data_IF_934540493485
#
_entry.id   IF_934540493485
#
_cell.length_a   1.000
_cell.length_b   1.000
_cell.length_c   1.000
_cell.angle_alpha   90.00
_cell.angle_beta   90.00
_cell.angle_gamma   90.00
#
_symmetry.space_group_name_H-M   'P 1'
#
loop_
_entity.id
_entity.type
_entity.pdbx_description
1 polymer ?
#
# COMPACT_ATOMS: atom_id res chain seq x y z
N UNK A 1 -1.39 -34.84 0.58
CA UNK A 1 -0.43 -35.75 0.88
C UNK A 1 -1.10 -35.88 2.63
N UNK A 2 -1.44 -37.42 2.94
CA UNK A 2 -2.57 -38.26 4.16
C UNK A 2 -1.25 -38.28 5.22
N UNK A 3 -1.29 -36.90 6.09
CA UNK A 3 -0.74 -36.43 7.38
C UNK A 3 -1.00 -37.41 8.31
N UNK A 4 -2.05 -38.10 8.01
CA UNK A 4 -3.23 -39.02 8.85
C UNK A 4 -1.99 -40.52 9.41
N UNK A 5 -1.00 -40.72 8.12
CA UNK A 5 0.12 -42.11 8.90
C UNK A 5 0.89 -41.46 9.54
N UNK A 6 1.03 -40.12 9.96
CA UNK A 6 2.01 -39.74 10.95
C UNK A 6 1.38 -39.99 12.36
N UNK A 7 0.32 -40.24 12.87
CA UNK A 7 -0.18 -40.55 14.02
C UNK A 7 0.41 -42.23 14.44
N UNK A 8 1.04 -42.60 15.17
CA UNK A 8 1.64 -44.11 15.63
C UNK A 8 2.48 -44.82 14.62
N UNK A 9 3.47 -43.61 13.91
CA UNK A 9 4.32 -44.04 12.98
C UNK A 9 5.77 -44.36 14.11
N UNK A 10 5.86 -45.35 14.78
CA UNK A 10 7.25 -45.80 15.00
C UNK A 10 7.79 -46.81 14.65
N UNK A 11 8.67 -46.95 13.65
CA UNK A 11 9.97 -47.68 13.27
C UNK A 11 10.48 -47.92 14.56
N UNK A 12 10.61 -49.37 14.85
CA UNK A 12 11.58 -50.04 15.96
C UNK A 12 11.36 -49.17 17.51
N UNK A 13 10.21 -48.96 17.47
CA UNK A 13 9.99 -48.59 18.88
C UNK A 13 10.23 -46.84 19.13
N UNK A 14 10.88 -46.26 18.23
CA UNK A 14 11.27 -44.99 18.12
C UNK A 14 10.51 -44.09 17.38
N UNK A 15 10.69 -42.44 18.28
CA UNK A 15 9.56 -41.38 17.58
C UNK A 15 10.18 -40.66 16.54
N UNK A 16 9.90 -39.95 15.72
CA UNK A 16 11.14 -38.73 14.84
C UNK A 16 11.80 -37.98 15.53
N UNK A 17 13.40 -37.85 14.94
CA UNK A 17 14.35 -37.14 14.86
C UNK A 17 14.14 -35.45 14.37
N UNK A 18 13.36 -36.01 12.92
CA UNK A 18 13.03 -35.19 12.18
C UNK A 18 11.62 -35.01 11.75
N UNK A 19 10.81 -33.94 11.34
CA UNK A 19 9.58 -34.11 10.56
C UNK A 19 9.66 -32.96 9.98
N UNK A 20 9.78 -32.75 8.25
CA UNK A 20 10.02 -31.71 7.44
C UNK A 20 8.03 -31.65 7.22
N UNK A 21 7.77 -30.06 7.53
CA UNK A 21 6.50 -29.87 6.37
C UNK A 21 6.81 -29.29 5.68
N UNK A 22 6.81 -29.55 3.85
CA UNK A 22 7.24 -28.89 2.97
C UNK A 22 5.66 -27.90 1.97
N UNK A 23 5.43 -27.26 1.80
CA UNK A 23 4.56 -26.46 1.30
C UNK A 23 3.07 -27.19 1.98
N UNK A 24 2.96 -27.25 2.48
CA UNK A 24 1.63 -28.20 3.30
C UNK A 24 0.22 -27.56 3.61
N UNK A 25 0.32 -26.14 3.55
CA UNK A 25 -0.55 -25.42 3.79
C UNK A 25 -0.74 -24.79 1.75
N UNK A 26 -1.88 -24.78 1.41
CA UNK A 26 -2.33 -24.35 -0.28
C UNK A 26 -3.74 -23.47 -0.24
N UNK A 27 -3.82 -23.06 -1.38
CA UNK A 27 -4.93 -21.94 -1.27
C UNK A 27 -6.05 -23.19 -0.96
N UNK A 28 -6.38 -24.20 -1.80
CA UNK A 28 -7.26 -25.16 -1.66
C UNK A 28 -7.86 -25.69 -0.32
N UNK A 29 -6.57 -25.79 0.38
CA UNK A 29 -6.98 -26.54 1.92
C UNK A 29 -7.18 -25.27 3.26
N UNK A 30 -7.17 -24.02 2.56
CA UNK A 30 -7.41 -23.31 3.37
C UNK A 30 -8.64 -22.35 3.34
N UNK A 31 -9.32 -23.07 2.82
CA UNK A 31 -10.18 -21.47 1.88
C UNK A 31 -11.11 -21.75 3.20
N UNK A 32 -11.66 -22.75 3.95
CA UNK A 32 -12.77 -22.26 5.31
C UNK A 32 -11.94 -22.03 6.64
N UNK A 33 -12.46 -21.35 7.57
CA UNK A 33 -12.13 -21.79 8.78
C UNK A 33 -11.97 -22.85 9.47
N UNK A 34 -12.92 -23.89 9.01
CA UNK A 34 -12.63 -24.91 9.63
C UNK A 34 -11.80 -26.10 8.88
N UNK A 35 -11.03 -25.88 7.49
CA UNK A 35 -10.13 -26.55 6.88
C UNK A 35 -8.87 -25.87 7.67
N UNK A 36 -8.33 -24.55 7.95
CA UNK A 36 -7.47 -24.19 8.82
C UNK A 36 -7.43 -24.35 9.77
N UNK A 37 -8.20 -24.62 10.55
CA UNK A 37 -8.72 -25.24 12.09
C UNK A 37 -7.62 -26.93 11.78
N UNK A 38 -8.55 -27.58 11.07
CA UNK A 38 -7.77 -28.82 10.93
C UNK A 38 -6.48 -29.31 10.52
N UNK A 39 -6.07 -27.95 9.68
CA UNK A 39 -4.23 -27.89 9.60
C UNK A 39 -3.42 -28.00 11.21
N UNK A 40 -4.11 -26.55 11.57
CA UNK A 40 -3.67 -26.20 12.85
C UNK A 40 -3.93 -27.16 13.58
N UNK A 41 -5.04 -28.07 13.88
CA UNK A 41 -5.21 -29.07 15.10
C UNK A 41 -4.41 -30.29 14.40
N UNK A 42 -3.87 -30.66 13.10
CA UNK A 42 -2.90 -31.42 12.67
C UNK A 42 -1.64 -31.34 13.54
N UNK A 43 -0.79 -30.49 13.11
CA UNK A 43 0.35 -30.18 13.56
C UNK A 43 0.48 -29.78 15.37
N UNK A 44 -0.45 -29.60 16.00
CA UNK A 44 -0.22 -29.61 16.99
C UNK A 44 -0.80 -30.74 17.77
N UNK A 45 -1.09 -31.17 17.59
CA UNK A 45 -1.93 -32.50 18.08
C UNK A 45 -1.53 -33.60 17.33
N UNK A 46 -1.11 -33.60 16.35
CA UNK A 46 -0.74 -35.18 15.89
C UNK A 46 1.17 -35.46 15.22
N UNK A 47 1.24 -34.10 14.45
CA UNK A 47 2.99 -34.20 14.42
C UNK A 47 3.66 -33.48 15.08
N UNK A 48 3.37 -32.71 16.15
CA UNK A 48 4.57 -32.39 17.06
C UNK A 48 4.66 -33.43 18.05
N UNK A 49 3.41 -34.03 18.72
CA UNK A 49 3.54 -35.25 19.44
C UNK A 49 3.93 -36.21 19.21
N UNK A 50 4.18 -36.67 17.36
CA UNK A 50 5.07 -37.49 16.99
C UNK A 50 6.47 -37.29 17.25
N UNK A 51 6.96 -36.18 17.77
CA UNK A 51 8.70 -35.95 17.58
C UNK A 51 8.77 -36.84 18.69
N UNK A 52 10.41 -36.74 18.73
CA UNK A 52 11.62 -37.53 20.12
C UNK A 52 10.96 -36.37 20.98
N UNK A 53 10.82 -36.43 22.07
CA UNK A 53 10.32 -35.49 23.10
C UNK A 53 11.82 -34.64 23.83
N UNK A 54 13.15 -35.23 23.37
CA UNK A 54 14.00 -34.22 23.37
C UNK A 54 15.17 -33.50 22.81
N UNK A 55 14.84 -34.28 21.32
CA UNK A 55 15.57 -34.11 20.62
C UNK A 55 14.79 -33.99 19.37
N UNK A 56 14.00 -34.31 18.90
CA UNK A 56 12.96 -33.62 18.00
C UNK A 56 13.11 -32.65 17.48
N UNK A 57 12.75 -32.36 16.44
CA UNK A 57 12.82 -30.94 15.03
C UNK A 57 11.62 -31.34 14.62
N UNK A 58 11.23 -30.47 14.82
CA UNK A 58 9.77 -29.86 13.60
C UNK A 58 10.45 -28.76 12.46
N UNK A 59 10.54 -29.20 10.73
CA UNK A 59 10.96 -27.87 10.37
C UNK A 59 9.89 -27.73 9.43
N UNK A 60 8.95 -26.45 9.00
CA UNK A 60 8.08 -26.22 8.09
C UNK A 60 8.92 -24.87 6.93
N UNK A 61 8.90 -25.60 5.75
CA UNK A 61 8.77 -24.49 4.90
C UNK A 61 7.29 -24.19 4.00
N UNK A 62 7.55 -22.99 3.60
CA UNK A 62 6.00 -22.82 2.59
C UNK A 62 5.84 -21.78 2.82
N UNK A 63 5.04 -20.86 1.83
CA UNK A 63 4.49 -19.53 1.56
C UNK A 63 3.27 -19.16 2.39
N UNK A 64 2.96 -18.58 3.26
CA UNK A 64 1.88 -18.23 3.68
C UNK A 64 1.00 -17.61 2.30
N UNK A 65 -0.33 -18.71 2.92
CA UNK A 65 -1.51 -18.55 1.63
C UNK A 65 -2.44 -17.59 2.03
N UNK A 66 -2.79 -17.66 3.44
CA UNK A 66 -4.21 -16.97 4.38
C UNK A 66 -3.74 -16.53 5.33
N UNK A 67 -4.16 -15.04 5.93
CA UNK A 67 -4.28 -14.24 6.88
C UNK A 67 -4.10 -15.48 8.28
N UNK A 68 -5.38 -16.37 8.60
CA UNK A 68 -5.46 -17.36 9.16
C UNK A 68 -5.06 -18.13 9.05
N UNK A 69 -3.81 -18.58 8.32
CA UNK A 69 -3.07 -19.90 7.97
C UNK A 69 -2.33 -20.35 9.37
N UNK A 70 -1.74 -21.51 9.34
CA UNK A 70 -0.80 -22.13 10.21
C UNK A 70 0.50 -20.84 10.10
N UNK A 71 0.80 -21.18 9.70
CA UNK A 71 2.24 -20.29 8.78
C UNK A 71 2.28 -19.07 9.24
N UNK A 72 0.89 -18.38 9.03
CA UNK A 72 0.58 -16.67 9.41
C UNK A 72 0.47 -16.46 10.44
N UNK A 73 0.17 -17.40 11.27
CA UNK A 73 -0.30 -17.22 12.91
C UNK A 73 1.07 -16.71 13.81
N UNK A 74 2.06 -17.77 12.63
CA UNK A 74 3.65 -18.06 13.25
C UNK A 74 4.12 -16.92 13.34
N UNK A 75 4.06 -16.48 12.08
CA UNK A 75 4.56 -15.20 11.55
C UNK A 75 4.33 -13.97 12.41
N UNK A 76 2.98 -13.66 12.79
CA UNK A 76 2.28 -12.84 13.14
C UNK A 76 2.77 -12.66 14.79
N UNK A 77 2.78 -14.02 15.50
CA UNK A 77 3.25 -14.38 16.75
C UNK A 77 4.64 -14.15 16.99
N UNK A 78 5.35 -14.16 16.45
CA UNK A 78 7.14 -13.80 16.17
C UNK A 78 7.33 -12.11 16.03
N UNK A 79 6.05 -11.73 15.44
CA UNK A 79 6.93 -10.17 15.34
C UNK A 79 6.26 -9.36 16.89
N UNK A 80 4.71 -10.04 16.99
CA UNK A 80 4.83 -9.23 18.08
C UNK A 80 5.58 -9.65 19.69
N UNK A 81 6.17 -11.20 19.57
CA UNK A 81 7.03 -11.47 20.44
C UNK A 81 8.44 -10.87 20.21
N UNK A 82 8.57 -10.64 19.27
CA UNK A 82 9.50 -9.31 18.95
C UNK A 82 9.52 -8.42 19.64
N UNK A 83 8.34 -7.20 19.05
CA UNK A 83 8.49 -6.06 19.56
C UNK A 83 8.08 -5.90 21.36
N UNK A 84 7.50 -6.86 22.04
CA UNK A 84 7.73 -7.21 23.07
C UNK A 84 8.67 -7.73 23.93
N UNK A 85 9.85 -8.13 23.22
CA UNK A 85 11.09 -8.62 23.58
C UNK A 85 10.66 -10.07 24.73
N UNK A 86 9.56 -11.02 24.02
CA UNK A 86 9.16 -12.00 24.82
C UNK A 86 9.99 -12.99 24.04
N UNK A 87 10.44 -14.62 24.35
CA UNK A 87 10.41 -15.64 24.08
C UNK A 87 9.46 -16.39 23.06
N UNK A 88 9.86 -17.00 21.99
CA UNK A 88 8.76 -17.20 20.58
C UNK A 88 9.50 -18.77 20.37
N UNK A 89 8.58 -19.78 20.76
CA UNK A 89 8.81 -20.98 20.60
C UNK A 89 9.27 -21.46 19.57
N UNK A 90 9.34 -20.81 18.47
CA UNK A 90 10.14 -20.91 17.27
C UNK A 90 11.09 -20.10 16.52
N UNK A 91 11.38 -20.77 15.84
CA UNK A 91 12.91 -19.87 15.32
C UNK A 91 11.91 -19.97 13.67
N UNK A 92 12.18 -18.38 13.63
CA UNK A 92 11.39 -18.19 11.88
C UNK A 92 12.38 -17.31 11.29
N UNK A 93 12.79 -17.49 9.76
CA UNK A 93 13.26 -16.97 9.04
C UNK A 93 12.68 -16.77 7.55
N UNK A 94 13.10 -15.65 7.05
CA UNK A 94 11.86 -15.21 6.21
C UNK A 94 12.80 -14.60 5.26
N UNK A 95 12.54 -15.19 3.52
CA UNK A 95 13.10 -14.57 2.61
C UNK A 95 11.75 -14.11 1.60
N UNK A 96 11.99 -12.69 1.96
CA UNK A 96 11.16 -12.09 0.72
C UNK A 96 12.17 -11.80 -0.61
N UNK A 97 11.35 -11.71 -1.76
CA UNK A 97 12.31 -11.44 -2.48
C UNK A 97 13.26 -9.57 -3.00
N UNK A 98 12.24 -8.81 -2.19
CA UNK A 98 13.05 -7.64 -1.77
C UNK A 98 12.51 -7.49 -0.33
N UNK A 99 14.34 -7.02 0.52
CA UNK A 99 14.63 -7.29 1.75
C UNK A 99 14.22 -5.99 1.98
N UNK A 100 14.00 -5.16 3.44
CA UNK A 100 13.59 -4.32 4.26
C UNK A 100 14.35 -2.76 3.88
N UNK A 101 15.27 -3.06 3.41
CA UNK A 101 16.32 -2.00 2.51
C UNK A 101 16.24 -1.54 1.45
N UNK A 102 15.14 -2.52 0.35
CA UNK A 102 14.81 -2.20 -0.94
C UNK A 102 15.57 -3.34 -1.72
N UNK A 103 16.92 -3.74 -1.55
CA UNK A 103 17.59 -4.87 -1.89
C UNK A 103 16.51 -5.96 -2.34
N UNK A 104 16.98 -6.31 -3.44
CA UNK A 104 16.65 -7.99 -3.60
C UNK A 104 17.43 -9.16 -3.23
N UNK A 105 16.54 -10.20 -2.49
CA UNK A 105 17.34 -11.25 -2.17
C UNK A 105 18.16 -12.20 -3.01
N UNK A 106 17.85 -12.00 -4.49
CA UNK A 106 19.10 -12.61 -5.58
C UNK A 106 19.24 -11.56 -6.36
N UNK A 107 20.39 -10.62 -6.65
CA UNK A 107 19.91 -9.47 -7.75
C UNK A 107 20.67 -9.86 -9.18
N UNK A 108 21.23 -11.22 -9.29
CA UNK A 108 21.75 -11.90 -10.38
C UNK A 108 21.27 -12.29 -10.63
N UNK A 109 20.35 -13.08 -10.56
CA UNK A 109 19.01 -13.89 -10.78
C UNK A 109 16.90 -13.55 -11.01
N UNK A 110 17.29 -12.54 -9.96
CA UNK A 110 15.99 -12.21 -9.46
C UNK A 110 16.11 -10.73 -9.29
N UNK A 111 16.11 -9.93 -10.12
CA UNK A 111 16.88 -8.64 -9.58
C UNK A 111 15.23 -7.65 -9.74
N UNK A 112 15.71 -6.43 -9.88
CA UNK A 112 14.43 -5.31 -9.59
C UNK A 112 13.95 -5.39 -10.98
N UNK A 113 14.69 -5.55 -11.81
CA UNK A 113 14.13 -5.45 -13.28
C UNK A 113 12.42 -7.11 -13.36
N UNK A 114 13.52 -8.45 -13.29
CA UNK A 114 12.61 -9.43 -13.19
C UNK A 114 11.72 -8.97 -12.49
N UNK A 115 11.34 -8.40 -11.30
CA UNK A 115 10.02 -8.37 -9.98
C UNK A 115 9.19 -7.32 -10.76
N UNK A 116 9.78 -6.26 -11.32
CA UNK A 116 8.69 -5.69 -12.20
C UNK A 116 8.33 -6.06 -13.47
N UNK A 117 8.87 -6.63 -14.00
CA UNK A 117 8.08 -7.66 -14.73
C UNK A 117 7.12 -8.77 -14.27
N UNK A 118 7.31 -9.26 -13.37
CA UNK A 118 6.69 -10.32 -12.71
C UNK A 118 5.57 -9.39 -11.67
N UNK A 119 5.27 -8.36 -11.48
CA UNK A 119 4.27 -7.33 -10.90
C UNK A 119 3.48 -6.91 -12.06
N UNK A 120 4.08 -6.71 -13.17
CA UNK A 120 3.18 -6.32 -14.26
C UNK A 120 2.53 -7.51 -14.84
N UNK A 121 2.97 -8.67 -14.98
CA UNK A 121 2.42 -9.82 -15.65
C UNK A 121 1.16 -10.49 -14.56
N UNK A 122 1.53 -10.10 -13.04
CA UNK A 122 0.48 -10.51 -12.27
C UNK A 122 -0.87 -9.10 -12.14
N UNK A 123 -0.27 -7.97 -12.34
CA UNK A 123 -1.01 -6.96 -12.81
C UNK A 123 -2.09 -7.03 -13.76
N UNK A 124 -1.55 -7.17 -14.93
CA UNK A 124 -2.04 -7.39 -16.30
C UNK A 124 -3.19 -8.39 -16.66
N UNK A 125 -2.59 -9.84 -15.44
CA UNK A 125 -3.73 -10.43 -15.40
C UNK A 125 -4.75 -10.51 -14.09
N UNK A 126 -5.01 -9.47 -13.59
CA UNK A 126 -5.79 -9.14 -12.66
C UNK A 126 -5.89 -9.44 -11.43
N UNK A 127 -4.95 -10.52 -11.11
CA UNK A 127 -4.32 -10.72 -9.54
C UNK A 127 -2.80 -9.94 -9.20
N UNK A 128 -3.00 -8.93 -8.95
CA UNK A 128 -1.76 -8.13 -8.21
C UNK A 128 -1.19 -8.84 -6.91
N UNK A 129 -2.08 -9.09 -5.92
CA UNK A 129 -1.66 -9.47 -4.68
C UNK A 129 -1.35 -10.81 -5.05
N UNK A 130 -1.59 -11.59 -5.69
CA UNK A 130 -0.72 -12.71 -5.89
C UNK A 130 1.23 -12.78 -5.90
N UNK A 131 1.60 -11.38 -6.53
CA UNK A 131 2.75 -11.05 -6.58
C UNK A 131 3.60 -10.86 -5.03
N UNK A 132 2.33 -10.10 -3.98
CA UNK A 132 2.81 -10.15 -2.50
C UNK A 132 2.50 -11.06 -1.93
N UNK A 133 1.46 -12.13 -2.13
CA UNK A 133 1.56 -13.50 -1.36
C UNK A 133 3.10 -14.21 -1.92
N UNK A 134 3.48 -14.32 -3.43
CA UNK A 134 4.45 -15.38 -3.33
C UNK A 134 5.67 -15.28 -3.13
N UNK A 135 5.95 -14.06 -3.70
CA UNK A 135 7.42 -13.08 -3.36
C UNK A 135 7.73 -12.04 -2.54
N UNK A 136 6.57 -11.85 -1.32
CA UNK A 136 6.70 -11.01 -0.23
C UNK A 136 6.28 -11.43 0.78
N UNK A 137 6.03 -12.95 0.78
CA UNK A 137 5.35 -13.28 1.87
C UNK A 137 3.75 -12.61 2.93
N UNK A 138 3.23 -11.63 1.64
CA UNK A 138 2.13 -10.78 2.42
C UNK A 138 0.96 -11.31 1.77
N UNK A 139 0.22 -11.71 2.89
CA UNK A 139 -0.90 -12.41 2.66
C UNK A 139 -2.31 -11.57 2.84
N UNK A 140 -3.23 -12.06 2.14
CA UNK A 140 -4.55 -11.05 1.96
C UNK A 140 -5.38 -11.78 1.95
N UNK A 141 -5.97 -11.07 2.85
CA UNK A 141 -7.92 -11.63 3.39
C UNK A 141 -9.08 -10.83 2.41
N UNK A 142 -9.64 -11.52 1.46
CA UNK A 142 -10.38 -10.87 0.95
C UNK A 142 -11.94 -10.83 2.00
N UNK A 143 -12.20 -12.01 2.73
CA UNK A 143 -12.89 -12.18 3.96
C UNK A 143 -13.35 -10.66 4.72
N UNK A 144 -11.98 -10.45 5.08
CA UNK A 144 -12.07 -8.59 6.08
C UNK A 144 -11.66 -7.47 5.39
N UNK A 145 -11.93 -7.53 3.82
CA UNK A 145 -11.07 -6.33 2.89
C UNK A 145 -12.73 -5.48 2.99
N UNK A 146 -12.49 -4.32 3.52
CA UNK A 146 -13.58 -3.14 3.42
C UNK A 146 -13.64 -2.87 2.27
N UNK A 147 -12.71 -2.84 0.93
CA UNK A 147 -12.86 -2.67 -0.05
C UNK A 147 -12.91 -4.04 -1.33
N UNK A 148 -13.87 -4.27 -1.78
CA UNK A 148 -13.90 -5.90 -2.90
C UNK A 148 -13.17 -5.15 -4.21
N UNK A 149 -13.05 -6.02 -4.84
CA UNK A 149 -11.98 -5.86 -6.37
C UNK A 149 -13.56 -5.18 -7.22
N UNK A 150 -14.48 -5.57 -6.98
CA UNK A 150 -15.35 -4.66 -7.88
C UNK A 150 -15.88 -3.68 -7.49
N UNK A 151 -15.27 -2.62 -6.73
CA UNK A 151 -15.31 -1.89 -6.56
C UNK A 151 -14.25 -0.78 -6.79
N UNK A 152 -12.91 -1.37 -7.40
CA UNK A 152 -11.96 -0.57 -8.04
C UNK A 152 -12.15 -0.33 -9.23
N UNK A 153 -12.03 1.09 -9.81
CA UNK A 153 -12.19 1.30 -11.24
C UNK A 153 -11.04 1.38 -11.63
N UNK A 154 -10.69 1.00 -12.97
CA UNK A 154 -8.93 1.53 -13.68
C UNK A 154 -9.59 2.44 -14.38
N UNK A 155 -8.47 3.44 -15.25
CA UNK A 155 -8.22 4.34 -15.96
C UNK A 155 -6.89 4.66 -16.41
N UNK A 156 -7.29 4.69 -17.54
CA UNK A 156 -5.71 5.23 -18.18
C UNK A 156 -5.73 6.70 -19.33
N UNK A 157 -5.04 7.22 -19.18
CA UNK A 157 -5.06 8.84 -19.75
C UNK A 157 -3.97 9.59 -19.21
N UNK A 158 -4.16 10.94 -19.29
CA UNK A 158 -3.43 12.03 -19.12
C UNK A 158 -4.01 13.01 -18.46
N UNK A 159 -2.64 13.83 -17.66
CA UNK A 159 -3.50 15.19 -17.13
C UNK A 159 -2.87 16.07 -17.50
N UNK A 160 -3.43 17.64 -18.03
CA UNK A 160 -3.28 18.29 -18.28
C UNK A 160 -3.47 19.77 -18.16
N UNK A 161 -2.63 21.29 -18.09
CA UNK A 161 -3.04 22.19 -17.57
C UNK A 161 -3.21 23.09 -19.03
N UNK A 162 -4.09 23.95 -18.98
CA UNK A 162 -4.24 25.02 -20.26
C UNK A 162 -3.18 26.07 -19.61
N UNK A 163 -2.31 26.78 -20.41
CA UNK A 163 -1.49 27.69 -19.88
C UNK A 163 -2.09 28.81 -20.06
N UNK A 164 -3.12 29.29 -20.58
CA UNK A 164 -3.85 30.39 -20.76
C UNK A 164 -4.73 30.78 -19.59
N UNK A 165 -5.92 30.01 -20.03
CA UNK A 165 -6.69 30.08 -18.79
C UNK A 165 -6.13 29.65 -17.42
N UNK A 166 -5.22 28.92 -17.00
CA UNK A 166 -4.54 28.11 -16.19
C UNK A 166 -5.81 27.09 -15.31
N UNK A 167 -6.69 26.83 -16.30
CA UNK A 167 -7.38 25.43 -15.91
C UNK A 167 -6.97 24.24 -15.75
N UNK A 168 -7.14 23.20 -15.33
CA UNK A 168 -6.46 21.87 -14.87
C UNK A 168 -7.64 20.59 -15.53
N UNK A 169 -6.73 19.67 -16.22
CA UNK A 169 -7.66 18.85 -17.39
C UNK A 169 -7.28 17.34 -16.56
N UNK A 170 -8.07 16.33 -16.39
CA UNK A 170 -8.29 15.23 -16.97
C UNK A 170 -8.43 14.68 -18.07
N UNK A 171 -7.76 13.96 -18.70
CA UNK A 171 -8.39 13.04 -20.21
C UNK A 171 -8.17 11.91 -20.08
N UNK A 172 -9.29 11.31 -19.55
CA UNK A 172 -9.18 9.60 -19.69
C UNK A 172 -9.22 9.21 -20.89
N UNK A 173 -8.48 7.67 -21.24
CA UNK A 173 -8.23 7.36 -23.05
C UNK A 173 -9.43 7.08 -23.44
N UNK A 174 -10.10 7.94 -24.51
CA UNK A 174 -11.14 7.67 -25.29
C UNK A 174 -12.41 8.48 -24.74
N UNK A 175 -12.11 9.43 -24.10
CA UNK A 175 -12.83 10.50 -23.46
C UNK A 175 -12.24 12.01 -23.94
N UNK A 176 -13.18 13.09 -23.94
CA UNK A 176 -12.68 14.25 -24.02
C UNK A 176 -12.23 15.01 -21.99
N UNK A 177 -11.41 15.90 -22.95
CA UNK A 177 -11.06 16.70 -21.21
C UNK A 177 -11.73 17.06 -20.39
N UNK A 178 -11.76 16.35 -19.26
CA UNK A 178 -12.86 17.10 -17.81
C UNK A 178 -11.86 17.81 -17.17
N UNK A 179 -12.65 18.93 -17.08
CA UNK A 179 -12.16 20.16 -16.18
C UNK A 179 -11.66 19.31 -14.54
N UNK A 180 -10.73 20.07 -13.72
CA UNK A 180 -10.62 19.32 -12.10
C UNK A 180 -10.17 19.92 -11.69
N UNK A 181 -10.22 19.77 -10.10
CA UNK A 181 -9.49 20.44 -9.42
C UNK A 181 -9.04 19.19 -8.33
N UNK A 182 -7.56 19.88 -8.33
CA UNK A 182 -6.67 19.17 -7.95
C UNK A 182 -6.03 19.03 -6.36
N UNK A 183 -6.19 18.32 -5.55
CA UNK A 183 -6.02 18.10 -3.84
C UNK A 183 -4.52 17.24 -3.87
N UNK A 184 -4.16 17.15 -3.18
CA UNK A 184 -2.67 16.07 -2.07
C UNK A 184 -3.05 16.24 -1.03
N UNK A 185 -3.04 14.89 -0.55
CA UNK A 185 -2.92 14.06 0.70
C UNK A 185 -1.41 14.30 1.36
N UNK A 186 -1.08 14.18 2.36
CA UNK A 186 0.45 14.02 2.70
C UNK A 186 0.25 13.11 4.07
N UNK A 187 0.50 11.64 4.21
CA UNK A 187 0.87 10.93 5.53
C UNK A 187 2.83 11.41 5.61
N UNK A 188 3.40 11.91 6.49
CA UNK A 188 4.95 11.70 6.49
C UNK A 188 4.63 10.52 7.82
N UNK A 189 6.11 10.36 7.28
CA UNK A 189 6.44 9.07 8.11
C UNK A 189 7.07 9.54 9.60
N UNK A 190 7.19 8.83 10.67
CA UNK A 190 7.19 9.45 11.78
C UNK A 190 8.36 9.50 12.36
N UNK A 191 9.04 8.14 11.99
CA UNK A 191 10.41 7.81 12.37
C UNK A 191 11.06 7.49 11.77
N UNK A 192 11.85 8.22 10.86
CA UNK A 192 12.88 8.11 9.87
C UNK A 192 14.36 7.05 10.46
N UNK A 193 14.44 6.96 11.77
CA UNK A 193 15.95 6.46 12.58
C UNK A 193 15.53 4.72 12.32
N UNK A 194 14.48 4.48 12.24
CA UNK A 194 13.83 2.62 12.88
C UNK A 194 13.76 2.21 11.07
N UNK A 195 15.35 0.72 11.06
CA UNK A 195 15.05 0.14 9.89
C UNK A 195 13.26 -0.17 9.28
N UNK A 196 12.35 -0.43 10.16
CA UNK A 196 10.81 -0.79 9.85
C UNK A 196 10.23 0.74 9.94
N UNK A 197 10.94 1.64 9.58
CA UNK A 197 9.87 3.27 9.79
C UNK A 197 8.57 2.91 8.23
N UNK A 198 7.18 3.55 8.65
CA UNK A 198 6.37 3.94 7.79
C UNK A 198 7.02 4.67 6.80
N UNK A 199 5.82 4.60 5.51
CA UNK A 199 6.45 5.20 4.31
C UNK A 199 5.79 7.02 4.30
N UNK A 200 6.56 7.96 3.94
CA UNK A 200 6.16 9.15 3.79
C UNK A 200 5.31 8.68 2.64
N UNK A 201 4.54 9.50 2.40
CA UNK A 201 3.26 9.57 1.00
C UNK A 201 2.85 10.93 1.09
N UNK A 202 2.68 10.95 -0.45
CA UNK A 202 1.97 12.09 -1.01
C UNK A 202 1.25 11.54 -2.42
N UNK A 203 -0.35 11.91 -2.22
CA UNK A 203 -0.98 11.12 -3.50
C UNK A 203 -2.06 12.07 -3.49
N UNK A 204 -1.81 12.85 -5.06
CA UNK A 204 -2.32 13.41 -5.97
C UNK A 204 -3.37 13.41 -7.00
N UNK A 205 -4.54 13.59 -6.56
CA UNK A 205 -5.84 13.11 -6.92
C UNK A 205 -6.43 14.21 -7.84
N UNK A 206 -7.39 14.21 -9.14
CA UNK A 206 -8.14 15.23 -9.81
C UNK A 206 -9.68 15.25 -9.37
N UNK A 207 -10.55 15.11 -9.45
CA UNK A 207 -11.89 15.99 -8.62
C UNK A 207 -12.43 16.72 -10.03
N UNK A 208 -12.96 15.71 -10.91
CA UNK A 208 -14.21 16.37 -12.15
C UNK A 208 -15.67 16.59 -11.58
N UNK A 209 -16.12 17.64 -12.68
CA UNK A 209 -17.55 18.15 -12.41
C UNK A 209 -18.40 17.03 -12.12
N UNK A 210 -18.63 16.08 -12.17
CA UNK A 210 -19.36 14.74 -12.22
C UNK A 210 -18.35 13.73 -10.76
N UNK A 211 -17.64 14.83 -9.98
CA UNK A 211 -17.62 14.26 -9.09
C UNK A 211 -16.64 12.32 -9.09
N UNK A 212 -16.47 12.48 -9.92
CA UNK A 212 -15.30 11.16 -10.35
C UNK A 212 -13.99 12.00 -9.93
N UNK A 213 -13.14 10.86 -9.02
CA UNK A 213 -12.06 10.76 -8.43
C UNK A 213 -10.66 10.57 -9.01
N UNK A 214 -9.70 11.11 -9.77
CA UNK A 214 -8.82 10.18 -10.53
C UNK A 214 -7.93 10.43 -9.57
N UNK A 215 -7.58 9.29 -9.33
CA UNK A 215 -5.73 9.36 -8.96
C UNK A 215 -4.62 9.38 -10.05
N UNK A 216 -3.94 10.68 -9.55
CA UNK A 216 -3.03 10.86 -11.10
C UNK A 216 -1.89 10.30 -10.72
N UNK A 217 -1.24 10.38 -9.23
CA UNK A 217 0.34 9.87 -9.50
C UNK A 217 0.65 9.99 -7.54
N UNK A 218 1.17 9.47 -7.18
CA UNK A 218 1.81 9.02 -5.97
C UNK A 218 3.53 9.05 -5.56
N UNK A 219 4.21 9.24 -4.88
CA UNK A 219 5.25 9.47 -4.07
C UNK A 219 5.31 8.63 -2.98
N UNK A 220 5.90 7.77 -2.62
CA UNK A 220 5.76 6.36 -1.56
C UNK A 220 7.46 6.51 -1.35
N UNK A 221 8.20 6.59 -0.08
CA UNK A 221 9.67 6.49 -0.12
C UNK A 221 9.34 6.67 1.62
N UNK A 222 10.39 5.38 1.72
CA UNK A 222 10.35 5.35 3.54
C UNK A 222 11.55 6.42 4.30
N UNK A 223 12.52 6.91 3.52
CA UNK A 223 13.38 7.89 4.23
C UNK A 223 13.00 8.94 3.63
N UNK A 224 12.02 10.12 3.59
CA UNK A 224 11.91 11.39 3.13
C UNK A 224 12.09 12.11 4.49
N UNK A 225 13.46 13.25 4.11
CA UNK A 225 13.89 14.27 5.15
C UNK A 225 12.72 15.31 4.66
N UNK A 226 12.66 16.01 6.04
CA UNK A 226 11.48 17.09 6.10
C UNK A 226 12.26 18.39 4.75
N UNK A 227 13.70 18.48 4.42
CA UNK A 227 13.73 19.23 3.64
C UNK A 227 15.30 18.10 2.55
N UNK A 228 15.38 18.48 1.51
CA UNK A 228 16.19 17.49 0.92
C UNK A 228 17.58 18.68 1.02
N UNK A 229 19.14 17.93 1.09
CA UNK A 229 20.24 18.45 0.87
C UNK A 229 20.84 18.76 -0.35
N UNK A 230 21.10 20.60 -0.24
CA UNK A 230 21.38 21.38 -0.89
C UNK A 230 22.65 20.62 -1.88
N UNK A 231 22.41 20.81 -3.74
CA UNK A 231 23.21 20.41 -4.06
C UNK A 231 23.47 18.78 -4.26
N UNK A 232 22.88 18.02 -3.69
CA UNK A 232 22.69 16.51 -3.41
C UNK A 232 22.02 15.56 -4.69
N UNK A 233 21.21 16.31 -4.88
CA UNK A 233 19.59 16.13 -5.74
C UNK A 233 18.86 15.59 -4.66
N UNK A 234 19.21 15.39 -3.34
CA UNK A 234 18.23 14.72 -2.78
C UNK A 234 16.85 15.82 -2.13
N UNK A 235 15.93 15.36 -2.24
CA UNK A 235 14.54 15.92 -2.14
C UNK A 235 13.97 15.38 -0.47
N UNK A 236 13.41 16.12 0.26
CA UNK A 236 12.51 15.97 1.25
C UNK A 236 11.00 16.44 1.13
N UNK A 237 10.46 15.81 2.05
CA UNK A 237 8.69 15.98 1.79
C UNK A 237 8.37 17.31 1.24
N UNK A 238 9.27 18.72 1.99
CA UNK A 238 8.72 20.10 1.60
C UNK A 238 9.12 19.98 0.14
N UNK A 239 10.40 19.78 -0.53
CA UNK A 239 10.74 20.00 -1.56
C UNK A 239 9.62 19.37 -2.83
N UNK A 240 9.32 17.97 -2.34
CA UNK A 240 7.64 17.67 -3.48
C UNK A 240 6.70 18.38 -3.15
N UNK A 241 6.35 19.08 -2.26
CA UNK A 241 5.57 19.66 -1.59
C UNK A 241 5.16 20.86 -2.67
N UNK A 242 6.43 21.55 -2.42
CA UNK A 242 6.47 22.79 -3.54
C UNK A 242 6.36 22.52 -5.23
N UNK A 243 7.57 21.01 -5.44
CA UNK A 243 6.97 20.89 -6.65
C UNK A 243 5.28 20.28 -7.42
N UNK A 244 5.14 19.54 -6.73
CA UNK A 244 3.73 19.34 -6.88
C UNK A 244 2.64 20.89 -6.73
N UNK A 245 3.01 21.82 -5.85
CA UNK A 245 2.62 23.11 -5.85
C UNK A 245 2.34 23.77 -7.44
N UNK A 246 3.87 23.64 -8.05
CA UNK A 246 4.50 24.53 -9.04
C UNK A 246 3.64 23.73 -10.50
N UNK A 247 3.76 22.51 -10.33
CA UNK A 247 3.03 22.03 -11.35
C UNK A 247 1.75 21.51 -11.28
N UNK A 248 0.89 20.98 -10.38
CA UNK A 248 -0.43 20.80 -10.76
C UNK A 248 -0.90 21.80 -10.04
N UNK A 249 -0.64 22.96 -9.43
CA UNK A 249 -1.49 24.17 -8.89
C UNK A 249 -2.56 23.27 -8.00
N UNK A 250 -2.68 22.60 -7.19
CA UNK A 250 -3.45 22.05 -5.89
C UNK A 250 -4.15 22.97 -5.59
N UNK A 251 -5.85 22.87 -5.29
CA UNK A 251 -6.64 23.57 -4.17
C UNK A 251 -6.23 23.35 -3.50
N UNK A 252 -6.16 22.35 -2.41
CA UNK A 252 -5.05 21.96 -1.22
C UNK A 252 -4.27 21.24 -1.34
N UNK A 253 -3.52 21.16 -0.63
CA UNK A 253 -2.58 19.57 0.26
C UNK A 253 -3.40 20.01 1.73
N UNK A 254 -3.82 18.09 2.15
CA UNK A 254 -4.06 17.96 3.36
C UNK A 254 -3.02 16.50 3.97
N UNK A 255 -2.35 17.21 5.11
CA UNK A 255 -1.66 17.32 5.59
C UNK A 255 -1.85 16.36 6.92
N UNK A 256 -1.21 15.18 7.52
CA UNK A 256 -1.41 14.56 8.67
C UNK A 256 -0.80 15.68 10.00
N UNK A 257 -1.56 16.25 10.88
CA UNK A 257 -0.48 17.05 12.21
C UNK A 257 -0.45 15.83 13.04
N UNK A 258 0.33 15.56 13.44
CA UNK A 258 1.11 14.78 14.66
C UNK A 258 2.29 15.88 15.12
N UNK A 259 2.82 15.33 16.33
CA UNK A 259 3.48 16.05 16.89
C UNK A 259 5.02 16.09 16.61
N UNK A 260 5.57 14.70 15.40
CA UNK A 260 6.33 14.81 14.55
C UNK A 260 5.98 15.59 13.73
N UNK A 261 4.98 15.86 12.88
CA UNK A 261 4.77 16.90 11.36
C UNK A 261 4.94 18.03 11.87
N UNK A 262 5.08 18.53 13.30
CA UNK A 262 5.60 20.04 13.23
C UNK A 262 6.61 20.80 12.77
N UNK A 263 8.06 19.79 12.30
CA UNK A 263 9.22 20.65 11.83
C UNK A 263 8.40 20.57 10.23
N UNK A 264 7.86 19.69 9.89
CA UNK A 264 7.49 20.18 8.29
C UNK A 264 6.39 21.05 7.97
N UNK A 265 5.25 21.95 9.06
CA UNK A 265 5.40 22.73 8.95
C UNK A 265 6.15 24.31 9.05
N UNK A 266 6.67 24.13 9.89
CA UNK A 266 7.93 25.22 10.29
C UNK A 266 8.67 25.31 8.82
N UNK A 267 9.22 23.98 8.23
CA UNK A 267 9.88 24.12 6.94
C UNK A 267 9.20 24.92 5.84
N UNK A 268 7.85 24.04 5.91
CA UNK A 268 6.75 24.79 4.43
C UNK A 268 6.34 26.50 4.84
N UNK A 269 6.43 27.18 5.91
CA UNK A 269 6.28 28.72 5.75
C UNK A 269 7.44 29.28 5.86
N UNK A 270 9.09 28.71 6.06
CA UNK A 270 10.42 29.15 5.92
C UNK A 270 10.15 29.22 4.52
N UNK A 271 10.56 27.89 3.71
CA UNK A 271 10.28 27.72 2.35
C UNK A 271 9.70 28.97 1.54
N UNK A 272 8.26 29.28 1.80
CA UNK A 272 7.21 29.87 1.33
C UNK A 272 7.60 31.09 1.42
N UNK A 273 8.43 31.82 2.75
CA UNK A 273 9.13 33.06 2.32
C UNK A 273 10.31 33.20 1.48
N UNK A 274 11.10 32.25 1.87
CA UNK A 274 12.42 31.94 0.93
C UNK A 274 12.06 32.09 -0.41
N UNK A 275 11.29 31.11 -1.13
CA UNK A 275 11.24 31.11 -2.41
C UNK A 275 10.10 32.27 -2.84
N UNK A 276 9.46 33.18 -2.13
CA UNK A 276 8.30 34.70 -2.21
C UNK A 276 7.38 33.23 -2.57
N UNK A 277 6.44 32.87 -2.49
CA UNK A 277 5.26 31.45 -2.86
C UNK A 277 4.34 31.81 -1.59
N UNK A 278 3.16 32.51 -1.91
CA UNK A 278 2.33 32.51 -1.05
C UNK A 278 1.12 31.84 -1.30
N UNK A 279 0.49 31.44 -2.20
CA UNK A 279 -0.34 30.74 -3.14
C UNK A 279 -0.44 29.04 -2.62
N UNK A 280 0.44 28.54 -1.66
CA UNK A 280 0.25 27.25 -1.00
C UNK A 280 -0.68 27.74 -0.46
N UNK A 281 -1.68 26.30 -0.74
CA UNK A 281 -2.73 26.19 0.44
C UNK A 281 -2.37 24.83 0.92
N UNK A 282 -2.56 24.91 2.63
CA UNK A 282 -2.63 23.17 3.24
C UNK A 282 -3.17 23.96 4.42
N UNK A 283 -4.01 22.34 4.46
CA UNK A 283 -4.84 22.24 5.72
C UNK A 283 -3.95 20.78 6.56
N UNK A 284 -3.64 21.36 7.99
CA UNK A 284 -3.30 20.43 8.94
C UNK A 284 -4.51 19.70 9.64
N UNK A 285 -4.08 18.22 9.49
CA UNK A 285 -5.09 17.30 9.81
C UNK A 285 -4.91 16.14 11.25
N UNK A 286 -5.82 16.86 11.96
CA UNK A 286 -4.88 16.13 13.26
C UNK A 286 -5.85 14.73 13.33
N UNK A 287 -5.22 13.61 13.81
CA UNK A 287 -5.70 12.35 13.70
C UNK A 287 -7.34 12.23 15.19
N UNK A 288 -7.85 12.16 14.70
CA UNK A 288 -9.06 12.46 16.41
C UNK A 288 -8.73 10.79 17.12
N UNK A 289 -8.54 11.33 18.74
CA UNK A 289 -7.88 9.83 19.38
C UNK A 289 -9.80 9.17 19.53
N UNK A 290 -10.53 9.54 18.98
CA UNK A 290 -12.08 8.87 19.00
C UNK A 290 -12.31 7.71 18.02
N UNK A 291 -11.85 8.26 16.85
CA UNK A 291 -11.93 6.99 15.59
C UNK A 291 -10.49 6.04 15.34
N UNK A 292 -10.61 5.03 15.22
CA UNK A 292 -9.35 4.36 14.46
C UNK A 292 -8.69 4.92 13.26
N UNK A 293 -7.59 4.33 12.96
CA UNK A 293 -7.01 5.17 11.76
C UNK A 293 -8.03 4.17 10.53
N UNK A 294 -8.40 3.09 10.80
CA UNK A 294 -8.87 2.27 9.75
C UNK A 294 -10.45 2.81 9.96
N UNK A 295 -11.38 3.45 10.61
CA UNK A 295 -12.58 3.83 11.05
C UNK A 295 -12.76 4.94 9.83
N UNK A 296 -11.40 5.49 10.17
CA UNK A 296 -11.48 7.29 9.67
C UNK A 296 -11.08 6.74 7.74
N UNK A 297 -10.53 6.49 7.50
CA UNK A 297 -10.10 5.56 5.87
C UNK A 297 -11.43 5.06 5.67
N UNK A 298 -12.17 4.28 6.59
CA UNK A 298 -13.40 3.90 5.86
C UNK A 298 -14.38 4.39 5.79
N UNK A 299 -14.72 5.70 6.65
CA UNK A 299 -15.68 6.78 6.59
C UNK A 299 -15.26 7.23 5.25
N UNK A 300 -14.12 7.73 5.42
CA UNK A 300 -13.95 8.76 4.13
C UNK A 300 -13.96 7.94 2.28
N UNK A 301 -13.86 6.87 2.43
CA UNK A 301 -13.67 6.19 1.52
C UNK A 301 -14.13 4.91 0.79
N UNK A 302 -14.52 4.40 1.77
CA UNK A 302 -15.95 2.99 1.32
C UNK A 302 -17.12 3.45 0.70
N UNK A 303 -17.60 4.80 0.92
CA UNK A 303 -18.81 4.96 -0.16
C UNK A 303 -18.53 5.28 -1.61
N UNK A 304 -17.26 6.22 -1.92
CA UNK A 304 -16.75 6.29 -3.10
C UNK A 304 -16.23 5.57 -3.06
N UNK A 305 -15.91 4.34 -3.09
CA UNK A 305 -15.12 3.24 -3.73
C UNK A 305 -16.55 1.97 -4.05
N UNK A 306 -17.53 2.15 -3.36
CA UNK A 306 -18.76 1.14 -3.58
C UNK A 306 -19.80 1.65 -4.35
N UNK A 307 -19.56 3.41 -5.19
CA UNK A 307 -20.01 3.89 -5.82
C UNK A 307 -19.21 4.03 -7.07
N UNK A 308 -18.15 2.99 -7.29
CA UNK A 308 -17.06 3.78 -8.05
C UNK A 308 -16.51 4.90 -8.50
N UNK A 309 -16.51 5.70 -7.67
CA UNK A 309 -16.17 7.12 -7.80
C UNK A 309 -14.82 7.49 -7.75
N UNK A 310 -13.91 6.12 -7.52
CA UNK A 310 -12.54 6.07 -7.37
C UNK A 310 -11.80 5.49 -8.59
N UNK A 311 -11.08 6.13 -8.97
CA UNK A 311 -10.35 5.62 -10.53
C UNK A 311 -8.62 5.67 -10.32
N UNK A 312 -7.95 4.33 -10.35
CA UNK A 312 -6.67 3.79 -10.13
C UNK A 312 -6.02 4.05 -11.45
N UNK A 313 -4.86 4.20 -11.23
CA UNK A 313 -4.10 3.77 -12.86
C UNK A 313 -3.46 2.18 -12.36
N UNK A 314 -3.52 1.72 -13.30
CA UNK A 314 -3.25 0.17 -13.57
C UNK A 314 -1.59 -0.05 -12.63
N UNK A 315 -0.90 0.64 -12.97
CA UNK A 315 0.50 0.71 -12.09
C UNK A 315 0.75 1.27 -10.75
N UNK A 316 -0.37 1.65 -10.40
CA UNK A 316 -0.76 2.06 -8.97
C UNK A 316 -0.60 0.70 -8.02
N UNK A 317 0.65 -0.10 -8.14
CA UNK A 317 0.47 -1.74 -7.41
C UNK A 317 0.24 -1.55 -6.03
N UNK A 318 1.04 -0.23 -5.32
CA UNK A 318 1.07 -0.79 -3.82
C UNK A 318 0.22 0.07 -3.30
N UNK A 319 -0.90 1.03 -4.29
CA UNK A 319 -1.96 1.72 -3.76
C UNK A 319 -2.99 0.49 -3.87
N UNK A 320 -3.06 0.16 -5.10
CA UNK A 320 -3.98 -1.17 -5.51
C UNK A 320 -4.12 -2.39 -4.04
N UNK A 321 -2.83 -2.91 -3.78
CA UNK A 321 -2.68 -3.55 -2.65
C UNK A 321 -2.93 -3.06 -1.53
N UNK A 322 -2.96 -2.01 -1.27
CA UNK A 322 -3.17 -1.34 -0.09
C UNK A 322 -4.41 -1.64 0.02
N UNK A 323 -5.38 -0.76 -0.82
CA UNK A 323 -7.08 -0.80 -0.70
C UNK A 323 -7.60 -2.32 -0.82
N UNK A 324 -6.76 -3.49 -1.56
CA UNK A 324 -7.51 -4.41 -1.57
C UNK A 324 -7.49 -5.56 -0.52
N UNK A 325 -6.10 -5.03 0.52
CA UNK A 325 -5.59 -5.84 1.57
C UNK A 325 -6.17 -4.70 2.96
N UNK A 326 -6.78 -3.96 2.86
CA UNK A 326 -7.48 -3.04 3.93
C UNK A 326 -7.81 -3.56 5.39
N UNK A 327 -7.43 -3.88 6.27
CA UNK A 327 -7.96 -5.00 7.33
C UNK A 327 -7.43 -4.75 8.74
N UNK A 328 -7.56 -5.66 9.66
CA UNK A 328 -7.59 -5.11 10.61
C UNK A 328 -5.61 -5.87 11.25
N UNK A 329 -5.27 -6.17 10.44
CA UNK A 329 -3.40 -6.80 10.63
C UNK A 329 -2.63 -6.41 9.04
N UNK A 330 -2.83 -5.12 8.65
CA UNK A 330 -2.56 -4.65 7.57
C UNK A 330 -1.05 -4.37 7.95
N UNK A 331 0.22 -4.37 7.05
CA UNK A 331 1.37 -4.09 7.48
C UNK A 331 1.72 -2.42 7.67
N UNK A 332 1.06 -1.66 6.50
CA UNK A 332 1.53 -0.59 5.66
C UNK A 332 0.16 -0.58 5.52
N UNK A 333 -0.52 1.46 5.79
CA UNK A 333 -1.37 1.47 4.93
C UNK A 333 -1.11 2.90 4.66
N UNK A 334 -0.11 3.79 4.44
CA UNK A 334 0.49 4.64 4.63
C UNK A 334 -0.48 5.11 3.05
N UNK A 335 -0.17 4.18 2.17
CA UNK A 335 -0.58 4.80 0.77
C UNK A 335 -2.30 5.37 0.57
N UNK A 336 -3.13 4.38 1.37
CA UNK A 336 -4.43 4.59 1.49
C UNK A 336 -4.85 5.31 2.48
N UNK A 337 -3.81 5.83 3.36
CA UNK A 337 -4.19 6.40 4.43
C UNK A 337 -3.96 8.25 3.50
N UNK A 338 -2.53 8.53 2.86
CA UNK A 338 -2.52 9.46 2.24
C UNK A 338 -3.99 10.09 1.05
N UNK A 339 -4.29 8.87 0.74
CA UNK A 339 -5.67 8.74 -0.57
C UNK A 339 -6.64 9.32 -0.08
N UNK A 340 -7.32 8.75 1.63
CA UNK A 340 -8.01 9.29 2.61
C UNK A 340 -7.92 11.11 2.80
N UNK A 341 -6.63 11.72 3.35
CA UNK A 341 -6.10 12.72 3.08
C UNK A 341 -6.34 13.56 2.03
N UNK A 342 -6.40 13.30 0.61
CA UNK A 342 -6.59 13.74 -0.46
C UNK A 342 -7.91 13.78 -1.06
N UNK A 343 -8.92 12.83 -0.39
CA UNK A 343 -10.43 13.08 -0.54
C UNK A 343 -10.83 14.00 0.36
N UNK A 344 -10.71 13.86 1.87
CA UNK A 344 -11.35 14.67 2.69
C UNK A 344 -11.86 15.77 2.64
N UNK A 345 -11.07 16.53 1.93
CA UNK A 345 -11.90 18.14 1.71
C UNK A 345 -11.67 18.52 -0.04
N UNK A 346 -11.50 17.54 -0.56
CA UNK A 346 -11.85 17.63 -2.20
C UNK A 346 -13.35 17.93 -2.49
N UNK A 347 -13.76 18.73 -3.47
CA UNK A 347 -14.38 18.83 -4.38
C UNK A 347 -14.28 19.48 -5.70
N UNK A 348 -15.20 18.86 -6.19
CA UNK A 348 -15.78 19.04 -7.89
C UNK A 348 -15.39 20.70 -7.98
N UNK A 349 -14.83 20.95 -9.44
CA UNK A 349 -14.46 22.47 -9.83
C UNK A 349 -16.09 23.37 -9.64
N UNK A 350 -16.36 23.98 -9.14
CA UNK A 350 -17.33 25.04 -9.25
C UNK A 350 -18.10 25.96 -10.23
N UNK A 351 -18.77 26.26 -10.87
CA UNK A 351 -19.46 27.08 -11.74
C UNK A 351 -18.90 26.59 -13.37
N UNK A 352 -18.78 25.51 -13.68
CA UNK A 352 -18.38 24.70 -14.80
C UNK A 352 -19.49 23.77 -15.17
N UNK A 353 -20.57 24.44 -15.30
CA UNK A 353 -21.95 23.79 -15.89
C UNK A 353 -22.06 23.10 -17.40
N UNK A 354 -22.13 22.41 -17.55
CA UNK A 354 -21.81 21.55 -18.82
C UNK A 354 -22.34 22.22 -20.31
N UNK A 355 -21.35 23.76 -20.55
CA UNK A 355 -21.23 24.02 -21.85
C UNK A 355 -20.68 23.38 -22.55
N UNK A 356 -21.28 22.73 -23.07
CA UNK A 356 -20.30 21.16 -24.24
C UNK A 356 -19.71 21.95 -25.24
N UNK A 357 -19.98 23.18 -25.70
CA UNK A 357 -19.71 23.89 -26.83
C UNK A 357 -18.53 24.92 -26.64
N UNK A 358 -17.87 24.95 -25.35
CA UNK A 358 -16.70 25.59 -25.54
C UNK A 358 -15.22 25.20 -25.34
N UNK A 359 -15.95 23.98 -25.14
CA UNK A 359 -14.56 22.99 -24.71
C UNK A 359 -13.82 22.04 -26.20
N UNK A 360 -14.72 22.15 -26.83
CA UNK A 360 -13.75 21.33 -28.33
C UNK A 360 -12.78 22.13 -29.30
N UNK A 361 -12.68 23.20 -29.16
CA UNK A 361 -11.50 24.06 -29.86
C UNK A 361 -9.63 23.95 -29.83
N UNK A 362 -9.20 23.24 -28.50
CA UNK A 362 -7.98 23.53 -28.14
C UNK A 362 -7.39 22.12 -27.59
N UNK A 363 -7.37 20.88 -28.22
CA UNK A 363 -6.65 19.71 -27.65
C UNK A 363 -5.32 20.25 -27.21
N UNK A 364 -5.26 20.14 -25.71
CA UNK A 364 -3.60 20.50 -25.15
C UNK A 364 -2.67 19.46 -25.28
N UNK A 365 -1.49 19.46 -25.24
CA UNK A 365 -0.27 18.97 -25.86
C UNK A 365 -0.16 18.21 -24.34
N UNK A 366 0.10 16.55 -24.27
CA UNK A 366 0.16 15.94 -22.85
C UNK A 366 1.56 16.05 -22.22
N UNK A 367 2.07 16.29 -21.33
CA UNK A 367 3.08 16.32 -20.14
C UNK A 367 3.14 16.00 -19.33
N UNK A 368 4.42 14.65 -19.72
CA UNK A 368 4.19 13.46 -18.60
C UNK A 368 5.41 14.07 -17.56
N UNK A 369 5.10 14.20 -16.03
CA UNK A 369 6.33 14.44 -15.32
C UNK A 369 7.15 13.41 -14.80
N UNK A 370 6.63 11.69 -15.42
CA UNK A 370 7.81 10.95 -15.03
C UNK A 370 8.73 10.66 -16.25
N UNK A 371 9.13 11.31 -17.31
CA UNK A 371 10.01 11.71 -18.29
C UNK A 371 10.97 12.66 -17.85
N UNK A 372 11.69 13.38 -16.74
CA UNK A 372 12.10 14.12 -16.62
C UNK A 372 13.27 14.34 -15.60
#
# INVERSE_FOLDING_TARGET
SNLSGIRGGAKLHKRYDLIVLDDFEDENNTVTPESRAKISNLVTAVVFPALEPKTGRLRINGTPVHFDSFIQKILVGYDQAKKEKKDFSWKVITYKALQDDGTPLWPSWFGHKEMERKKKFYADSGTPHKFYQEYMMEVQSEEDALFTREHIKFWDGTFTKDEESGLTFVIPEGDDPKPCNIFVGVDPATDSARRNSDFSVLVTIAVTPDNNIYVIDYIRNRTLPVLGIPGTGSKGIVDYIFELNEFYKPSMFTIEDTTMSKPIFQAIYSEMRRRNIFNLSFKPEVPGNRMSKRDRIQEILAQRFAVGQIHLKKNHYELHREIITFGPRMAHDDTIDALAYACKYSHPPQGLSESKEGWQKKKPKPKSWVTA
#
